data_IF_545840023027
#
_entry.id   IF_545840023027
#
_cell.length_a   1.000
_cell.length_b   1.000
_cell.length_c   1.000
_cell.angle_alpha   90.00
_cell.angle_beta   90.00
_cell.angle_gamma   90.00
#
_symmetry.space_group_name_H-M   'P 1'
#
loop_
_entity.id
_entity.type
_entity.pdbx_description
1 polymer ?
#
# COMPACT_ATOMS: atom_id res chain seq x y z
N UNK A 1 8.90 15.95 -16.36
CA UNK A 1 8.56 15.31 -15.08
C UNK A 1 9.78 14.96 -14.18
N UNK A 2 9.66 14.75 -12.98
CA UNK A 2 11.46 14.44 -12.15
C UNK A 2 10.63 13.21 -11.33
N UNK A 3 11.44 12.81 -11.39
CA UNK A 3 11.40 11.20 -10.36
C UNK A 3 12.68 11.40 -9.52
N UNK A 4 12.85 11.83 -7.93
CA UNK A 4 13.69 12.04 -7.09
C UNK A 4 13.82 10.96 -6.01
N UNK A 5 14.96 10.10 -6.34
CA UNK A 5 14.79 8.99 -5.16
C UNK A 5 15.13 8.85 -3.98
N UNK A 6 15.13 7.92 -2.89
CA UNK A 6 15.23 8.40 -1.92
C UNK A 6 15.57 9.46 -0.71
N UNK A 7 14.40 10.30 -0.96
CA UNK A 7 14.24 11.36 -0.09
C UNK A 7 13.76 11.24 1.32
N UNK A 8 14.40 11.95 2.24
CA UNK A 8 14.32 11.38 3.74
C UNK A 8 13.57 12.58 4.26
N UNK A 9 12.98 13.81 3.68
CA UNK A 9 12.67 14.89 4.04
C UNK A 9 11.63 15.81 3.07
N UNK A 10 10.81 16.42 3.68
CA UNK A 10 10.19 17.13 2.65
C UNK A 10 10.66 18.41 2.22
N UNK A 11 11.56 19.06 3.07
CA UNK A 11 12.50 20.18 2.15
C UNK A 11 12.80 19.97 1.21
N UNK A 12 13.31 17.90 1.10
CA UNK A 12 14.46 18.43 -0.70
C UNK A 12 13.15 18.42 -1.65
N UNK A 13 12.11 17.73 -1.14
CA UNK A 13 11.00 17.68 -2.55
C UNK A 13 10.73 18.96 -2.86
N UNK A 14 10.75 20.37 -2.07
CA UNK A 14 10.72 21.45 -2.15
C UNK A 14 11.48 22.18 -3.21
N UNK A 15 13.06 21.83 -2.29
CA UNK A 15 14.01 22.33 -3.01
C UNK A 15 14.09 21.78 -4.58
N UNK A 16 14.02 20.04 -5.04
CA UNK A 16 13.74 19.91 -6.34
C UNK A 16 12.80 20.70 -7.09
N UNK A 17 11.22 20.86 -6.74
CA UNK A 17 10.14 21.46 -7.29
C UNK A 17 10.95 22.66 -7.35
N UNK A 18 11.09 23.86 -6.57
CA UNK A 18 11.73 24.97 -6.73
C UNK A 18 12.56 25.34 -8.14
N UNK A 19 13.58 24.00 -7.90
CA UNK A 19 14.78 24.31 -9.50
C UNK A 19 14.48 23.59 -10.70
N UNK A 20 13.87 22.16 -10.49
CA UNK A 20 13.45 21.74 -11.52
C UNK A 20 12.39 22.53 -12.74
N UNK A 21 11.83 22.84 -12.28
CA UNK A 21 10.69 23.17 -12.42
C UNK A 21 9.48 22.83 -13.70
N UNK A 22 9.42 21.41 -13.35
CA UNK A 22 8.50 20.31 -13.84
C UNK A 22 8.03 19.32 -12.65
N UNK A 23 6.67 19.13 -13.39
CA UNK A 23 5.92 18.17 -11.90
C UNK A 23 6.69 17.18 -11.07
N UNK A 24 6.53 17.14 -10.09
CA UNK A 24 8.04 16.23 -9.44
C UNK A 24 6.77 14.52 -8.72
N UNK A 25 7.18 13.82 -8.85
CA UNK A 25 6.77 12.59 -8.75
C UNK A 25 7.45 11.99 -7.12
N UNK A 26 7.02 11.82 -6.55
CA UNK A 26 7.55 11.22 -4.90
C UNK A 26 7.00 9.64 -5.12
N UNK A 27 8.40 9.38 -4.57
CA UNK A 27 7.75 7.74 -4.25
C UNK A 27 7.60 6.99 -3.07
N UNK A 28 6.56 6.61 -2.33
CA UNK A 28 5.62 6.82 -1.13
C UNK A 28 5.95 5.10 -1.08
N UNK A 29 6.96 4.49 -1.26
CA UNK A 29 7.08 2.93 -1.19
C UNK A 29 7.52 2.37 0.25
N UNK A 30 6.78 1.32 1.39
CA UNK A 30 6.72 0.60 2.13
C UNK A 30 7.84 0.23 2.26
N UNK A 31 8.96 0.60 3.37
CA UNK A 31 9.68 -0.67 3.97
C UNK A 31 11.05 0.27 2.83
N UNK A 32 11.08 1.61 2.75
CA UNK A 32 12.35 2.07 1.74
C UNK A 32 13.09 3.13 3.32
N UNK A 33 13.72 4.11 2.75
CA UNK A 33 14.05 5.60 3.49
C UNK A 33 13.27 6.40 3.38
N UNK A 34 12.56 6.85 2.33
CA UNK A 34 11.60 7.81 2.34
C UNK A 34 10.56 7.38 3.21
N UNK A 35 10.40 8.43 4.63
CA UNK A 35 8.66 8.38 5.34
C UNK A 35 7.66 8.33 4.42
N UNK A 36 6.60 7.67 5.05
CA UNK A 36 5.23 7.38 4.41
C UNK A 36 4.40 9.08 4.72
N UNK A 37 5.36 9.99 3.82
CA UNK A 37 4.36 11.29 3.60
C UNK A 37 3.17 10.77 3.41
N UNK A 38 1.98 11.98 3.91
CA UNK A 38 0.65 12.03 3.32
C UNK A 38 0.79 12.92 2.03
N UNK A 39 -0.50 12.63 1.30
CA UNK A 39 -0.83 13.58 0.18
C UNK A 39 -0.98 15.17 0.63
N UNK A 40 -1.12 15.14 1.60
CA UNK A 40 -1.11 16.72 2.22
C UNK A 40 0.22 17.55 2.54
N UNK A 41 1.39 16.72 3.34
CA UNK A 41 2.27 17.10 3.68
C UNK A 41 3.16 17.70 1.61
N UNK A 42 3.01 15.92 1.27
CA UNK A 42 3.68 16.17 -0.57
C UNK A 42 2.97 17.31 -1.07
N UNK A 43 1.58 18.01 -0.62
CA UNK A 43 1.02 19.04 -2.12
C UNK A 43 2.01 20.18 -1.13
N UNK A 44 2.23 20.43 0.01
CA UNK A 44 2.91 21.48 0.98
C UNK A 44 3.89 21.81 0.43
N UNK A 45 4.67 20.03 -0.22
CA UNK A 45 6.12 20.32 -0.66
C UNK A 45 6.17 20.80 -2.35
N UNK A 46 5.19 21.24 -2.74
CA UNK A 46 4.82 21.40 -4.64
C UNK A 46 5.09 19.64 -4.95
N UNK A 47 4.94 18.52 -4.34
CA UNK A 47 5.35 17.56 -5.05
C UNK A 47 3.32 17.39 -6.19
N UNK A 48 3.87 17.04 -7.47
CA UNK A 48 2.75 16.82 -7.98
C UNK A 48 1.78 15.65 -7.85
N UNK A 49 2.52 14.44 -8.04
CA UNK A 49 2.37 13.14 -8.05
C UNK A 49 2.66 12.39 -6.80
N UNK A 50 2.09 11.19 -5.98
CA UNK A 50 2.10 10.07 -5.12
C UNK A 50 2.21 9.21 -5.52
N UNK A 51 3.42 8.39 -5.83
CA UNK A 51 3.46 6.70 -6.25
C UNK A 51 3.32 5.98 -5.30
N UNK A 52 2.69 4.78 -5.11
CA UNK A 52 2.16 3.98 -4.40
C UNK A 52 2.89 2.22 -5.03
N UNK A 53 4.11 2.25 -5.44
CA UNK A 53 4.31 1.51 -6.44
C UNK A 53 3.81 -0.10 -6.21
N UNK A 54 3.91 -0.38 -5.48
CA UNK A 54 3.55 -2.10 -4.77
C UNK A 54 2.79 -2.20 -3.36
N UNK A 55 1.90 -1.06 -3.36
CA UNK A 55 1.11 -1.27 -1.46
C UNK A 55 0.08 -2.43 -1.83
N UNK A 56 -0.39 -2.41 -3.34
CA UNK A 56 -2.11 -3.31 -3.40
C UNK A 56 -1.58 -4.85 -3.19
N UNK A 57 -0.04 -5.14 -3.92
CA UNK A 57 1.12 -5.83 -4.39
C UNK A 57 1.61 -6.98 -2.89
N UNK A 58 1.93 -5.88 -2.03
CA UNK A 58 2.13 -7.11 -0.67
C UNK A 58 1.13 -7.33 -0.04
N UNK A 59 -0.24 -6.19 -0.28
CA UNK A 59 -1.41 -6.74 0.73
C UNK A 59 -1.78 -8.21 0.03
N UNK A 60 -1.73 -8.25 -1.55
CA UNK A 60 -2.03 -8.88 -2.16
C UNK A 60 -1.73 -10.81 -1.38
N UNK A 61 0.04 -9.97 -1.38
CA UNK A 61 0.68 -11.38 -1.07
C UNK A 61 0.58 -12.17 -0.14
N UNK A 62 0.44 -11.14 0.95
CA UNK A 62 -0.18 -11.69 1.88
C UNK A 62 -1.17 -12.07 2.20
N UNK A 63 -2.28 -11.90 2.02
CA UNK A 63 -3.36 -12.49 1.53
C UNK A 63 -3.37 -13.96 1.07
N UNK A 64 -2.85 -14.04 0.10
CA UNK A 64 -2.26 -15.16 -1.08
C UNK A 64 -1.46 -16.43 -0.12
N UNK A 65 -0.50 -15.86 0.78
CA UNK A 65 0.17 -16.90 1.54
C UNK A 65 0.00 -17.31 2.67
N UNK A 66 -1.45 -16.48 3.22
CA UNK A 66 -2.27 -16.97 4.53
C UNK A 66 -3.02 -17.88 3.93
N UNK A 67 -3.12 -17.52 2.62
CA UNK A 67 -4.06 -19.42 2.12
C UNK A 67 -3.40 -20.39 2.21
N UNK A 68 -2.33 -20.39 1.00
CA UNK A 68 -1.21 -21.24 1.08
C UNK A 68 -0.92 -21.96 2.78
N UNK A 69 -0.50 -20.92 3.19
CA UNK A 69 -0.36 -22.17 4.36
C UNK A 69 -0.91 -22.44 5.32
N UNK A 70 -2.82 -21.92 5.30
CA UNK A 70 -3.94 -22.92 5.63
C UNK A 70 -4.25 -23.98 5.14
N UNK A 71 -3.94 -24.02 3.73
CA UNK A 71 -4.57 -25.11 2.54
C UNK A 71 -3.22 -26.12 3.22
N UNK A 72 -2.15 -25.75 3.29
CA UNK A 72 -1.13 -26.91 3.69
C UNK A 72 -1.25 -27.11 5.14
N UNK A 73 -1.84 -26.68 5.98
CA UNK A 73 -1.71 -27.39 6.95
C UNK A 73 -3.24 -28.00 7.30
N UNK A 74 -4.36 -27.35 6.93
CA UNK A 74 -5.43 -27.35 7.28
C UNK A 74 -5.56 -29.06 6.13
N UNK A 75 -5.33 -29.03 5.05
CA UNK A 75 -6.12 -29.61 4.01
C UNK A 75 -6.74 -29.09 3.21
N UNK A 76 -7.90 -28.03 3.44
CA UNK A 76 -8.82 -27.39 3.08
C UNK A 76 -9.12 -26.19 3.27
N UNK A 77 -9.40 -25.58 2.74
CA UNK A 77 -9.59 -23.93 2.58
C UNK A 77 -10.85 -23.44 3.59
N UNK A 78 -11.66 -24.31 4.08
CA UNK A 78 -12.72 -24.12 4.62
C UNK A 78 -12.60 -23.29 6.09
N UNK A 79 -11.42 -22.96 6.68
CA UNK A 79 -11.35 -21.97 7.77
C UNK A 79 -11.60 -19.68 7.27
N UNK A 80 -11.11 -19.90 6.08
CA UNK A 80 -11.47 -18.41 6.00
C UNK A 80 -12.63 -17.66 5.32
N UNK A 81 -14.11 -18.50 5.07
CA UNK A 81 -15.23 -18.43 4.70
C UNK A 81 -15.79 -17.11 5.57
N UNK A 82 -15.33 -17.07 6.91
CA UNK A 82 -15.96 -16.93 8.18
C UNK A 82 -16.23 -15.32 8.30
N UNK A 83 -15.69 -14.69 7.30
CA UNK A 83 -16.28 -13.15 7.32
C UNK A 83 -17.28 -13.07 5.59
N UNK A 84 -18.28 -14.01 5.35
CA UNK A 84 -19.18 -14.12 4.23
C UNK A 84 -19.89 -15.42 4.99
N UNK A 85 -19.89 -15.54 6.25
CA UNK A 85 -21.35 -16.74 6.64
C UNK A 85 -22.29 -16.17 6.70
N UNK A 86 -23.07 -16.01 5.78
CA UNK A 86 -24.40 -15.32 6.36
C UNK A 86 -24.65 -15.85 7.59
N UNK A 87 -25.67 -15.18 8.06
CA UNK A 87 -25.98 -15.31 9.66
C UNK A 87 -27.30 -16.46 9.43
N UNK A 88 -28.54 -16.31 7.92
CA UNK A 88 -29.18 -16.91 7.92
C UNK A 88 -29.00 -18.47 7.48
N UNK A 89 -27.67 -18.86 7.16
CA UNK A 89 -27.37 -20.46 7.23
C UNK A 89 -27.51 -20.84 7.99
N UNK A 90 -27.67 -20.64 9.67
CA UNK A 90 -27.62 -21.23 10.70
C UNK A 90 -28.91 -21.79 11.32
N UNK A 91 -29.82 -21.30 10.22
CA UNK A 91 -31.31 -21.39 11.09
C UNK A 91 -31.84 -22.39 10.29
N UNK A 92 -30.91 -23.35 9.05
CA UNK A 92 -31.65 -24.39 8.51
C UNK A 92 -31.13 -26.12 8.82
N UNK A 93 -30.70 -25.85 9.90
CA UNK A 93 -30.92 -27.26 10.40
C UNK A 93 -31.40 -27.81 11.60
N UNK A 94 -32.78 -28.08 11.59
CA UNK A 94 -33.66 -29.03 12.39
C UNK A 94 -33.96 -27.34 13.72
#
# INVERSE_FOLDING_TARGET
MLFPEAITELSMYRQFADVAQVPILANITEFGATPLFTTDELRSANVAMALYPLSAFRAMNRAAEKVYTVLRQEGDAKARDRHHADPQRAIRKH
#
